data_IF_209102069420
#
_entry.id   IF_209102069420
#
_cell.length_a   1.000
_cell.length_b   1.000
_cell.length_c   1.000
_cell.angle_alpha   90.00
_cell.angle_beta   90.00
_cell.angle_gamma   90.00
#
_symmetry.space_group_name_H-M   'P 1'
#
loop_
_entity.id
_entity.type
_entity.pdbx_description
1 polymer ?
#
# COMPACT_ATOMS: atom_id res chain seq x y z
N UNK A 1 0.34 -36.22 -89.66
CA UNK A 1 -0.71 -37.88 -89.56
C UNK A 1 -1.04 -37.45 -88.04
N UNK A 2 -2.65 -37.04 -87.85
CA UNK A 2 -3.87 -36.58 -86.85
C UNK A 2 -3.01 -36.05 -85.98
N UNK A 3 -4.39 -34.56 -85.27
CA UNK A 3 -5.91 -34.61 -85.41
C UNK A 3 -6.36 -33.31 -84.78
N UNK A 4 -6.33 -32.50 -85.11
CA UNK A 4 -7.39 -31.14 -84.63
C UNK A 4 -8.08 -30.63 -83.73
N UNK A 5 -7.59 -29.93 -83.59
CA UNK A 5 -8.78 -28.63 -83.13
C UNK A 5 -8.94 -28.53 -81.37
N UNK A 6 -8.66 -27.28 -81.11
CA UNK A 6 -9.73 -26.34 -80.39
C UNK A 6 -10.05 -26.22 -78.61
N UNK A 7 -9.99 -24.81 -77.95
CA UNK A 7 -11.20 -24.42 -77.51
C UNK A 7 -10.36 -23.96 -75.63
N UNK A 8 -10.61 -22.73 -75.46
CA UNK A 8 -10.43 -21.89 -74.37
C UNK A 8 -11.30 -22.47 -73.50
N UNK A 9 -11.12 -22.55 -71.73
CA UNK A 9 -11.86 -21.51 -71.06
C UNK A 9 -11.46 -22.12 -69.56
N UNK A 10 -11.48 -21.47 -68.57
CA UNK A 10 -12.22 -21.08 -67.10
C UNK A 10 -11.92 -21.96 -65.87
N UNK A 11 -11.26 -21.54 -64.87
CA UNK A 11 -11.85 -21.46 -63.44
C UNK A 11 -11.25 -22.45 -62.84
N UNK A 12 -11.09 -21.96 -61.45
CA UNK A 12 -11.53 -22.59 -59.99
C UNK A 12 -10.17 -23.16 -59.55
N UNK A 13 -9.83 -22.53 -58.15
CA UNK A 13 -10.28 -22.69 -57.14
C UNK A 13 -10.19 -23.85 -55.99
N UNK A 14 -9.90 -24.06 -54.75
CA UNK A 14 -9.33 -23.42 -53.70
C UNK A 14 -9.18 -24.98 -52.88
N UNK A 15 -7.81 -23.93 -51.72
CA UNK A 15 -7.71 -24.17 -50.44
C UNK A 15 -6.37 -25.30 -50.41
N UNK A 16 -5.79 -25.52 -48.89
CA UNK A 16 -5.74 -24.40 -48.31
C UNK A 16 -4.23 -24.64 -47.96
N UNK A 17 -3.65 -23.45 -47.43
CA UNK A 17 -2.12 -23.05 -46.76
C UNK A 17 -2.71 -23.02 -45.01
N UNK A 18 -2.31 -23.92 -44.44
CA UNK A 18 -2.55 -23.66 -43.03
C UNK A 18 -1.22 -23.30 -42.19
N UNK A 19 -1.34 -22.17 -41.61
CA UNK A 19 0.01 -21.51 -40.65
C UNK A 19 0.16 -20.29 -40.74
N UNK A 20 -1.08 -19.63 -40.15
CA UNK A 20 -0.63 -18.42 -39.44
C UNK A 20 -1.38 -17.93 -38.15
N UNK A 21 -0.60 -18.03 -37.28
CA UNK A 21 -0.44 -17.46 -35.65
C UNK A 21 -1.77 -16.74 -35.45
N UNK A 22 -3.13 -16.85 -35.08
CA UNK A 22 -3.57 -15.92 -34.20
C UNK A 22 -4.32 -15.96 -32.78
N UNK A 23 -2.99 -15.91 -31.95
CA UNK A 23 -3.01 -16.11 -30.43
C UNK A 23 -3.79 -14.98 -30.02
N UNK A 24 -5.52 -14.96 -29.63
CA UNK A 24 -6.31 -14.14 -29.44
C UNK A 24 -5.94 -13.87 -27.85
N UNK A 25 -5.03 -12.99 -27.44
CA UNK A 25 -4.79 -12.95 -25.74
C UNK A 25 -5.58 -12.05 -25.86
N UNK A 26 -6.13 -12.67 -25.04
CA UNK A 26 -7.55 -12.02 -23.91
C UNK A 26 -6.66 -11.11 -22.93
N UNK A 27 -7.11 -10.01 -23.30
CA UNK A 27 -6.30 -8.79 -22.08
C UNK A 27 -7.62 -8.97 -21.32
N UNK A 28 -7.54 -9.82 -20.41
CA UNK A 28 -8.47 -9.84 -19.19
C UNK A 28 -7.41 -8.78 -18.49
N UNK A 29 -8.13 -7.20 -18.97
CA UNK A 29 -8.12 -5.84 -17.88
C UNK A 29 -8.21 -5.92 -16.59
N UNK A 30 -8.18 -6.03 -15.67
CA UNK A 30 -8.60 -6.99 -14.67
C UNK A 30 -9.01 -5.26 -14.16
N UNK A 31 -10.33 -5.01 -14.24
CA UNK A 31 -10.64 -4.25 -13.17
C UNK A 31 -10.74 -4.76 -12.11
N UNK A 32 -9.69 -4.21 -11.18
CA UNK A 32 -9.11 -4.55 -9.72
C UNK A 32 -9.96 -3.30 -9.27
N UNK A 33 -11.35 -3.55 -8.86
CA UNK A 33 -11.97 -3.25 -8.29
C UNK A 33 -11.20 -3.55 -6.55
N UNK A 34 -10.90 -1.84 -6.47
CA UNK A 34 -9.45 -2.06 -5.16
C UNK A 34 -11.18 -2.43 -3.80
N UNK A 35 -9.56 -2.56 -2.55
CA UNK A 35 -10.59 -3.13 -1.84
C UNK A 35 -11.26 -1.76 -1.18
N UNK A 36 -12.56 -1.39 -1.18
CA UNK A 36 -13.40 -0.64 -0.71
C UNK A 36 -13.02 -0.27 0.76
N UNK A 37 -12.37 -0.98 1.63
CA UNK A 37 -12.45 -1.14 2.86
C UNK A 37 -10.78 -0.83 3.17
N UNK A 38 -9.64 -0.99 2.28
CA UNK A 38 -8.40 -0.28 2.44
C UNK A 38 -8.54 1.55 2.67
N UNK A 39 -7.26 1.52 3.75
CA UNK A 39 -7.02 2.63 4.07
C UNK A 39 -6.53 3.98 3.01
N UNK A 40 -6.72 5.32 2.81
CA UNK A 40 -5.91 5.96 2.41
C UNK A 40 -4.21 6.44 3.12
N UNK A 41 -2.90 5.80 2.37
CA UNK A 41 -2.45 6.56 3.06
C UNK A 41 -2.05 8.21 3.18
N UNK A 42 -2.50 8.75 2.04
CA UNK A 42 -2.18 10.15 2.60
C UNK A 42 -3.11 10.80 3.35
N UNK A 43 -4.47 10.48 3.25
CA UNK A 43 -5.53 10.63 4.94
C UNK A 43 -4.96 10.33 5.80
N UNK A 44 -4.39 9.40 6.01
CA UNK A 44 -3.58 8.84 7.28
C UNK A 44 -2.46 9.84 7.78
N UNK A 45 -1.86 10.07 6.81
CA UNK A 45 -0.57 10.69 6.93
C UNK A 45 -0.61 12.26 7.72
N UNK A 46 -1.67 12.39 6.66
CA UNK A 46 -2.55 14.24 7.06
C UNK A 46 -2.56 14.30 8.56
N UNK A 47 -3.60 13.13 8.77
CA UNK A 47 -3.87 13.51 10.08
C UNK A 47 -2.82 13.43 11.14
N UNK A 48 -1.78 13.01 10.90
CA UNK A 48 -0.43 12.93 12.02
C UNK A 48 0.34 13.91 11.77
N UNK A 49 0.84 14.18 10.07
CA UNK A 49 1.53 15.44 9.92
C UNK A 49 1.56 16.86 9.73
N UNK A 50 2.27 17.92 9.65
CA UNK A 50 2.30 18.82 8.68
C UNK A 50 3.28 19.24 7.89
N UNK A 51 4.53 18.67 7.80
CA UNK A 51 5.00 18.24 6.54
C UNK A 51 4.27 17.60 5.48
N UNK A 52 4.36 17.79 4.02
CA UNK A 52 3.37 17.33 2.57
C UNK A 52 4.04 16.26 2.63
N UNK A 53 2.98 15.36 1.88
CA UNK A 53 3.21 13.75 1.83
C UNK A 53 3.65 13.51 0.36
N UNK A 54 4.41 14.36 -0.30
CA UNK A 54 5.11 14.25 -1.74
C UNK A 54 6.16 14.30 -1.13
N UNK A 55 6.82 14.73 0.31
CA UNK A 55 7.68 14.97 0.70
C UNK A 55 8.41 14.20 1.51
N UNK A 56 8.00 13.20 1.94
CA UNK A 56 8.61 11.53 2.62
C UNK A 56 8.20 10.47 1.50
N UNK A 57 9.25 9.51 2.03
CA UNK A 57 8.49 8.21 1.18
C UNK A 57 8.14 6.98 2.18
N UNK A 58 7.24 6.70 1.82
CA UNK A 58 6.18 5.59 2.10
C UNK A 58 6.98 4.77 1.52
N UNK A 59 7.22 3.72 2.75
CA UNK A 59 7.69 2.00 2.56
C UNK A 59 7.38 0.87 3.05
N UNK A 60 5.83 1.37 3.45
CA UNK A 60 4.75 0.08 3.46
C UNK A 60 3.65 0.89 4.30
N UNK A 61 2.46 0.30 4.33
CA UNK A 61 1.42 0.22 4.70
C UNK A 61 0.18 -0.45 4.97
N UNK A 62 -0.77 0.55 5.83
CA UNK A 62 -1.82 -1.49 5.99
C UNK A 62 -3.12 -0.53 7.20
N UNK A 63 -3.86 -1.38 7.17
CA UNK A 63 -5.04 -1.14 7.56
C UNK A 63 -6.80 -1.59 7.14
N UNK A 64 -7.83 -1.25 8.21
CA UNK A 64 -9.05 -1.51 7.65
C UNK A 64 -9.92 -0.88 8.51
N UNK A 65 -11.29 -0.37 7.68
CA UNK A 65 -12.09 0.34 8.45
C UNK A 65 -13.34 -0.12 8.28
N UNK A 66 -13.31 -1.49 8.36
CA UNK A 66 -14.46 -2.52 9.00
C UNK A 66 -14.02 -2.79 10.59
N UNK A 67 -15.36 -2.56 10.88
CA UNK A 67 -15.38 -2.28 12.23
C UNK A 67 -14.55 -1.15 13.12
N UNK A 68 -14.37 -0.58 12.52
CA UNK A 68 -13.66 0.46 12.94
C UNK A 68 -12.23 1.16 11.65
N UNK A 69 -11.63 2.28 12.35
CA UNK A 69 -10.60 2.63 11.41
C UNK A 69 -9.26 2.42 12.39
N UNK A 70 -8.88 1.48 11.74
CA UNK A 70 -7.23 1.31 12.19
C UNK A 70 -6.06 1.23 11.21
N UNK A 71 -5.37 1.81 11.19
CA UNK A 71 -4.56 2.02 10.34
C UNK A 71 -2.86 2.07 10.32
N UNK A 72 -2.01 2.08 9.37
CA UNK A 72 -0.68 2.35 10.04
C UNK A 72 0.37 2.72 8.28
N UNK A 73 1.35 3.49 8.65
CA UNK A 73 2.09 3.91 7.81
C UNK A 73 3.66 3.44 8.11
N UNK A 74 4.43 3.21 7.23
CA UNK A 74 5.98 2.87 7.64
C UNK A 74 6.53 3.88 6.83
N UNK A 75 7.11 4.81 7.29
CA UNK A 75 8.11 5.98 6.52
C UNK A 75 9.31 6.41 6.73
N UNK A 76 10.20 6.91 5.69
CA UNK A 76 11.23 7.10 5.31
C UNK A 76 11.62 8.83 5.88
N UNK A 77 12.69 9.12 6.76
CA UNK A 77 12.83 10.56 6.75
C UNK A 77 14.52 10.84 6.36
N UNK A 78 14.94 10.22 5.45
CA UNK A 78 16.58 10.27 5.27
C UNK A 78 15.94 11.50 4.40
N UNK A 79 15.57 11.94 3.90
CA UNK A 79 14.63 13.00 2.96
C UNK A 79 14.46 14.53 3.17
N UNK A 80 13.82 14.06 4.41
CA UNK A 80 12.73 15.28 5.15
C UNK A 80 12.79 15.25 6.93
N UNK A 81 12.72 16.13 7.24
CA UNK A 81 12.07 16.14 9.36
C UNK A 81 10.76 15.99 8.97
N UNK A 82 10.17 15.12 9.70
CA UNK A 82 8.65 14.76 9.95
C UNK A 82 8.12 15.94 11.25
N UNK A 83 7.23 17.13 10.61
CA UNK A 83 6.89 18.05 11.66
C UNK A 83 5.39 16.97 12.37
N UNK A 84 5.31 16.99 13.49
CA UNK A 84 3.90 16.75 13.93
C UNK A 84 2.90 17.43 14.15
N UNK A 85 1.60 17.94 14.24
CA UNK A 85 0.64 17.83 13.85
C UNK A 85 0.03 18.79 15.23
N UNK A 86 0.51 17.68 16.36
CA UNK A 86 0.22 17.75 17.61
C UNK A 86 1.00 17.61 18.21
N UNK A 87 2.84 17.66 18.21
CA UNK A 87 3.31 17.04 19.14
C UNK A 87 3.62 17.28 20.07
N UNK A 88 3.17 18.73 21.13
CA UNK A 88 2.72 18.48 22.39
C UNK A 88 1.42 17.56 23.18
N UNK A 89 1.19 17.32 22.41
CA UNK A 89 -0.09 16.29 22.55
C UNK A 89 0.16 14.70 22.97
N UNK A 90 1.52 14.17 22.24
CA UNK A 90 1.89 12.90 22.53
C UNK A 90 2.89 13.00 23.81
N UNK A 91 2.43 12.16 24.61
CA UNK A 91 3.59 11.82 25.53
C UNK A 91 4.24 10.00 25.29
N UNK A 92 5.80 10.05 26.08
CA UNK A 92 6.30 8.98 25.74
C UNK A 92 6.15 8.29 26.74
N UNK A 93 5.95 6.75 26.12
CA UNK A 93 5.23 5.78 26.37
C UNK A 93 6.63 4.48 26.42
N UNK A 94 6.57 3.64 27.12
CA UNK A 94 7.05 2.14 26.87
C UNK A 94 6.88 1.96 25.53
N UNK A 95 7.95 1.24 24.66
CA UNK A 95 8.33 1.25 23.65
C UNK A 95 7.13 -0.42 23.39
N UNK A 96 7.31 -1.10 24.19
CA UNK A 96 7.11 -2.78 23.95
C UNK A 96 5.88 -3.26 23.44
N UNK A 97 4.84 -2.55 23.91
CA UNK A 97 3.33 -2.28 23.13
C UNK A 97 3.28 -1.80 21.78
N UNK A 98 4.00 -0.98 21.44
CA UNK A 98 3.90 0.25 20.11
C UNK A 98 5.02 -0.81 19.63
N UNK A 99 6.26 -1.55 19.49
CA UNK A 99 7.18 -2.19 18.70
C UNK A 99 6.49 -3.75 18.30
N UNK A 100 5.72 -4.47 19.14
CA UNK A 100 5.40 -5.69 19.13
C UNK A 100 4.39 -5.50 18.44
N UNK A 101 3.20 -4.33 18.28
CA UNK A 101 2.53 -4.38 17.03
C UNK A 101 3.04 -3.96 16.06
N UNK A 102 3.55 -2.94 15.80
CA UNK A 102 4.27 -2.62 14.48
C UNK A 102 5.11 -4.20 13.62
N UNK A 103 5.61 -4.95 14.55
CA UNK A 103 6.41 -5.75 14.01
C UNK A 103 5.56 -6.74 13.57
N UNK A 104 4.27 -7.20 13.88
CA UNK A 104 3.16 -8.32 13.93
C UNK A 104 2.71 -7.76 12.50
N UNK A 105 2.52 -6.03 12.27
CA UNK A 105 1.78 -5.53 11.24
C UNK A 105 2.78 -5.63 9.78
N UNK A 106 4.31 -5.32 10.12
CA UNK A 106 5.34 -5.00 9.11
C UNK A 106 6.24 -5.86 8.77
N UNK A 107 6.00 -6.86 10.00
CA UNK A 107 7.22 -7.87 10.18
C UNK A 107 8.73 -7.27 10.57
N UNK A 108 8.76 -5.94 10.82
CA UNK A 108 9.93 -5.86 10.88
C UNK A 108 10.92 -6.53 12.62
N UNK A 109 11.97 -7.19 12.19
CA UNK A 109 12.46 -7.38 13.29
C UNK A 109 13.20 -6.36 13.83
N UNK A 110 13.71 -5.40 13.72
CA UNK A 110 14.57 -4.93 14.34
C UNK A 110 13.33 -3.47 15.43
N UNK A 111 12.54 -3.55 15.31
CA UNK A 111 11.58 -3.72 16.16
C UNK A 111 11.67 -4.14 17.38
N UNK A 112 12.13 -5.56 17.48
CA UNK A 112 12.25 -6.38 18.65
C UNK A 112 13.89 -6.47 19.01
N UNK A 113 14.51 -6.32 18.01
CA UNK A 113 16.19 -6.65 18.02
C UNK A 113 16.78 -5.46 18.55
N UNK A 114 16.11 -4.01 18.80
CA UNK A 114 16.63 -2.64 19.12
C UNK A 114 16.23 -1.78 19.41
N UNK A 115 15.30 -1.99 20.46
CA UNK A 115 14.30 -1.66 21.25
C UNK A 115 14.93 -0.56 21.88
N UNK A 116 16.29 0.29 22.08
CA UNK A 116 16.87 0.57 22.31
C UNK A 116 17.19 1.87 21.56
N UNK A 117 17.30 2.05 20.41
CA UNK A 117 16.92 2.99 19.10
C UNK A 117 15.53 3.46 18.95
N UNK A 118 15.03 2.90 19.75
CA UNK A 118 13.68 3.42 19.35
C UNK A 118 12.99 4.73 20.42
N UNK A 119 12.30 5.65 19.80
CA UNK A 119 11.13 6.45 20.76
C UNK A 119 9.86 6.08 20.42
N UNK A 120 9.16 6.01 21.48
CA UNK A 120 7.59 6.00 21.48
C UNK A 120 6.93 6.88 21.76
N UNK A 121 5.80 7.17 21.27
CA UNK A 121 4.81 8.13 21.75
C UNK A 121 3.49 7.64 21.11
N UNK A 122 2.86 8.16 22.06
CA UNK A 122 1.14 7.71 22.17
C UNK A 122 0.54 8.74 22.49
N UNK A 123 -0.46 9.31 21.23
CA UNK A 123 -1.86 10.38 21.60
C UNK A 123 -2.50 9.25 21.96
N UNK A 124 -3.68 10.01 23.00
CA UNK A 124 -5.19 9.45 22.97
C UNK A 124 -6.38 10.52 23.59
N UNK A 125 -7.13 10.88 22.22
CA UNK A 125 -8.68 11.81 22.70
C UNK A 125 -9.02 11.13 23.29
N UNK A 126 -9.16 12.19 24.78
CA UNK A 126 -10.12 11.73 25.62
C UNK A 126 -11.35 12.15 25.77
N UNK A 127 -11.76 13.46 23.96
CA UNK A 127 -12.38 13.97 24.30
C UNK A 127 -14.13 13.00 24.16
N UNK A 128 -13.97 12.46 23.52
CA UNK A 128 -14.92 11.37 22.72
C UNK A 128 -14.91 9.63 23.67
N UNK A 129 -16.24 9.16 23.37
CA UNK A 129 -16.36 7.86 24.22
C UNK A 129 -15.74 6.25 23.39
N UNK A 130 -15.07 6.60 22.73
CA UNK A 130 -14.88 5.62 22.02
C UNK A 130 -13.09 5.43 22.08
N UNK A 131 -12.05 4.62 21.89
CA UNK A 131 -10.69 3.91 22.05
C UNK A 131 -10.14 5.08 20.70
N UNK A 132 -9.83 6.22 20.55
CA UNK A 132 -9.10 6.46 19.70
C UNK A 132 -8.08 7.43 19.97
N UNK A 133 -6.85 6.67 19.48
CA UNK A 133 -5.61 7.04 19.30
C UNK A 133 -4.24 7.01 18.23
N UNK A 134 -3.29 7.62 19.21
CA UNK A 134 -2.17 7.27 17.75
C UNK A 134 -1.19 6.38 18.39
N UNK A 135 -0.41 5.57 17.83
CA UNK A 135 1.16 5.62 17.78
C UNK A 135 2.24 6.10 16.85
N UNK A 136 3.59 6.74 17.46
CA UNK A 136 4.75 6.76 16.95
C UNK A 136 5.43 6.21 17.52
N UNK A 137 6.55 5.43 16.71
CA UNK A 137 7.65 4.69 17.25
C UNK A 137 8.57 5.19 16.15
N UNK A 138 9.35 5.94 16.56
CA UNK A 138 10.51 6.45 15.46
C UNK A 138 11.76 5.74 15.75
N UNK A 139 12.48 4.77 14.82
CA UNK A 139 13.56 4.05 15.04
C UNK A 139 14.94 5.34 14.30
N UNK A 140 15.60 5.40 15.55
CA UNK A 140 16.75 6.56 14.85
C UNK A 140 17.76 6.94 14.11
N UNK A 141 17.82 4.89 14.02
CA UNK A 141 19.28 4.51 13.74
C UNK A 141 19.21 3.94 12.00
N UNK A 142 17.97 3.94 11.92
CA UNK A 142 17.54 4.49 10.79
C UNK A 142 17.07 5.23 9.72
N UNK A 143 16.66 5.97 10.40
CA UNK A 143 15.48 6.92 10.02
C UNK A 143 14.23 6.42 9.44
N UNK A 144 13.78 5.63 10.60
CA UNK A 144 12.29 5.14 10.02
C UNK A 144 11.56 5.62 10.98
N UNK A 145 10.11 6.18 10.80
CA UNK A 145 8.84 6.42 11.55
C UNK A 145 7.71 5.08 11.34
N UNK A 146 7.00 4.80 12.12
CA UNK A 146 5.95 3.74 12.32
C UNK A 146 4.77 4.80 12.65
N UNK A 147 4.00 5.11 11.96
CA UNK A 147 2.96 5.91 12.49
C UNK A 147 1.14 4.70 12.42
N UNK A 148 0.65 5.08 13.45
CA UNK A 148 -0.72 4.36 13.64
C UNK A 148 -1.67 5.11 13.88
N UNK A 149 -3.20 5.31 13.73
CA UNK A 149 -4.14 5.73 14.06
C UNK A 149 -5.41 4.82 13.88
N UNK A 150 -5.59 4.70 15.43
CA UNK A 150 -7.24 4.13 15.79
C UNK A 150 -8.48 4.67 16.15
N UNK A 151 -9.47 4.50 15.58
CA UNK A 151 -10.70 4.82 16.11
C UNK A 151 -11.63 3.65 16.31
N UNK A 152 -11.52 2.78 17.28
CA UNK A 152 -12.79 1.30 17.52
C UNK A 152 -14.05 1.57 18.15
N UNK A 153 -14.95 1.62 17.59
CA UNK A 153 -16.57 1.96 17.60
C UNK A 153 -16.30 0.44 19.06
N UNK A 154 -17.17 0.78 20.43
CA UNK A 154 -17.69 -0.10 21.12
C UNK A 154 -19.01 -0.31 20.83
#
# INVERSE_FOLDING_TARGET
MLVTFYKQNLAGSWSAGAGFYIGLSLMMTGCSGGDPTATDPELIFEDGFETPYEQVALLDEGGTIVRGFSAWLKLSTELTELKLRRSSDYAFVDCEKPAEWFHQVSGDEVLLVNRGALTCQRFTDKRFDFDNGRWLVTDTSRGIIYYRVWKLNH
#
